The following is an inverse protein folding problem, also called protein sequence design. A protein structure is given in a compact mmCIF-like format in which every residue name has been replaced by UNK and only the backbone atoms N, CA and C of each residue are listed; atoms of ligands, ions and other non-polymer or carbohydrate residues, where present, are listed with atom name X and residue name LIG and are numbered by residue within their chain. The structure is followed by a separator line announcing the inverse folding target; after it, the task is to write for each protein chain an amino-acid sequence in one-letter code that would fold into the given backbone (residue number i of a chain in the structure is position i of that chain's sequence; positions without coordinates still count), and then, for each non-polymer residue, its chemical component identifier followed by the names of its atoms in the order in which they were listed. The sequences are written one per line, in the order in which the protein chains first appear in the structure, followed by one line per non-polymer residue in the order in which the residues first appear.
data_IF_595360086797
#
_entry.id   IF_595360086797
#
_cell.length_a   1.000
_cell.length_b   1.000
_cell.length_c   1.000
_cell.angle_alpha   90.00
_cell.angle_beta   90.00
_cell.angle_gamma   90.00
#
_symmetry.space_group_name_H-M   'P 1'
#
loop_
_entity.id
_entity.type
_entity.pdbx_description
1 polymer ?
#
# COMPACT_ATOMS: atom_id res chain seq x y z
N UNK A 1 1.31 0.88 -18.23
CA UNK A 1 1.38 1.00 -19.48
C UNK A 1 1.20 -1.16 -19.88
N UNK A 2 1.24 -2.06 -19.10
CA UNK A 2 1.15 -3.31 -18.72
C UNK A 2 -0.50 -3.44 -18.43
N UNK A 3 -0.94 -2.94 -17.59
CA UNK A 3 -2.39 -3.59 -17.71
C UNK A 3 -3.45 -2.95 -19.08
N UNK A 4 -3.01 -1.66 -19.06
CA UNK A 4 -3.56 -1.55 -20.69
C UNK A 4 -3.18 -2.39 -21.77
N UNK A 5 -1.97 -3.19 -21.89
CA UNK A 5 -2.13 -4.28 -22.75
C UNK A 5 -2.85 -5.46 -22.25
N UNK A 6 -3.04 -5.74 -21.06
CA UNK A 6 -4.26 -6.81 -21.03
C UNK A 6 -5.33 -6.30 -21.16
N UNK A 7 -5.77 -4.99 -21.64
CA UNK A 7 -7.52 -4.83 -21.84
C UNK A 7 -7.18 -4.73 -23.54
N UNK A 8 -6.38 -4.29 -24.19
CA UNK A 8 -6.11 -3.90 -25.24
C UNK A 8 -6.69 -5.08 -26.75
N UNK A 9 -6.50 -6.45 -26.16
CA UNK A 9 -7.21 -7.31 -26.74
C UNK A 9 -8.76 -7.00 -27.33
N UNK A 10 -8.85 -6.37 -26.12
CA UNK A 10 -10.80 -6.29 -25.82
C UNK A 10 -11.03 -4.95 -26.84
N UNK A 11 -10.32 -4.20 -27.41
CA UNK A 11 -10.81 -2.71 -28.02
C UNK A 11 -9.06 -2.43 -29.02
N UNK A 12 -8.89 -3.63 -30.04
CA UNK A 12 -7.86 -3.31 -30.94
C UNK A 12 -7.08 -2.29 -31.74
N UNK A 13 -8.40 -1.84 -32.38
CA UNK A 13 -8.40 -0.46 -33.08
C UNK A 13 -8.70 0.76 -31.93
N UNK A 14 -8.51 0.66 -31.12
CA UNK A 14 -8.98 2.04 -30.26
C UNK A 14 -7.23 2.45 -29.97
N UNK A 15 -6.96 4.20 -30.40
CA UNK A 15 -6.27 5.04 -29.40
C UNK A 15 -6.58 4.67 -28.00
N UNK A 16 -5.33 4.33 -27.05
CA UNK A 16 -5.37 4.24 -26.16
C UNK A 16 -5.06 5.95 -25.02
N UNK A 17 -6.10 6.30 -24.25
CA UNK A 17 -6.22 7.68 -23.97
C UNK A 17 -5.37 7.83 -22.54
N UNK A 18 -4.01 8.08 -22.38
CA UNK A 18 -3.23 8.15 -21.08
C UNK A 18 -3.92 9.82 -20.39
N UNK A 19 -4.45 9.86 -19.26
CA UNK A 19 -4.76 10.78 -18.47
C UNK A 19 -3.63 11.24 -17.55
N UNK A 20 -2.72 11.94 -17.65
CA UNK A 20 -2.33 12.43 -16.49
C UNK A 20 -3.05 13.04 -14.85
N UNK A 21 -3.50 11.99 -14.40
CA UNK A 21 -3.92 12.86 -13.32
C UNK A 21 -3.04 13.08 -11.62
N UNK A 22 -3.63 13.74 -10.69
CA UNK A 22 -3.09 14.43 -9.74
C UNK A 22 -2.04 15.27 -9.77
N UNK A 23 -1.39 15.71 -8.55
CA UNK A 23 -0.12 16.48 -8.10
C UNK A 23 1.52 15.60 -8.60
N UNK A 24 1.25 14.34 -8.69
CA UNK A 24 2.64 13.59 -8.91
C UNK A 24 3.07 14.05 -10.69
N UNK A 25 2.22 14.28 -11.28
CA UNK A 25 2.04 13.77 -12.92
C UNK A 25 2.96 15.03 -13.74
N UNK A 26 2.92 15.99 -12.35
CA UNK A 26 3.33 17.64 -13.08
C UNK A 26 5.05 17.48 -13.03
N UNK A 27 5.24 16.53 -11.96
CA UNK A 27 6.73 16.33 -11.89
C UNK A 27 7.60 16.00 -13.20
N UNK A 28 8.96 16.69 -13.13
CA UNK A 28 10.03 16.43 -14.13
C UNK A 28 10.08 15.20 -14.55
N UNK A 29 10.04 14.23 -13.84
CA UNK A 29 10.47 12.52 -13.49
C UNK A 29 9.05 12.23 -14.27
N UNK A 30 7.91 12.35 -14.30
CA UNK A 30 6.68 11.74 -15.16
C UNK A 30 6.85 12.12 -16.14
N UNK A 31 7.01 13.67 -16.54
CA UNK A 31 6.99 14.40 -17.83
C UNK A 31 7.99 14.24 -19.29
N UNK A 32 9.58 13.46 -18.10
CA UNK A 32 10.50 12.91 -19.29
C UNK A 32 9.89 11.86 -19.88
N UNK A 33 9.62 10.63 -18.81
CA UNK A 33 9.10 9.82 -19.06
C UNK A 33 8.01 9.23 -19.96
N UNK A 34 7.14 10.31 -20.13
CA UNK A 34 5.66 10.12 -20.95
C UNK A 34 6.31 11.52 -21.55
N UNK A 35 7.56 11.38 -22.33
CA UNK A 35 7.64 11.92 -23.89
C UNK A 35 7.82 10.84 -24.88
N UNK A 36 7.22 11.16 -25.80
CA UNK A 36 6.17 9.95 -26.93
C UNK A 36 7.67 9.90 -27.54
N UNK A 37 8.38 11.20 -27.83
CA UNK A 37 9.52 10.73 -28.62
C UNK A 37 10.80 10.45 -28.07
N UNK A 38 10.67 9.96 -26.53
CA UNK A 38 11.87 9.67 -26.18
C UNK A 38 12.14 8.02 -26.08
N UNK A 39 13.21 7.57 -26.45
CA UNK A 39 13.94 6.24 -25.94
C UNK A 39 13.61 5.41 -24.98
N UNK A 40 13.52 5.99 -23.54
CA UNK A 40 12.79 5.68 -22.66
C UNK A 40 11.16 4.80 -22.76
N UNK A 41 10.38 5.87 -23.38
CA UNK A 41 8.96 5.73 -23.66
C UNK A 41 8.67 4.59 -24.63
N UNK A 42 9.61 4.61 -25.72
CA UNK A 42 9.53 3.35 -26.55
C UNK A 42 9.81 2.19 -25.78
N UNK A 43 11.08 2.25 -25.35
CA UNK A 43 11.15 1.12 -24.29
C UNK A 43 10.02 0.43 -23.69
N UNK A 44 9.39 1.59 -22.76
CA UNK A 44 8.41 1.04 -21.94
C UNK A 44 6.69 0.70 -22.87
N UNK A 45 6.86 1.15 -23.95
CA UNK A 45 5.84 0.36 -24.91
C UNK A 45 6.34 -0.80 -24.99
N UNK A 46 7.28 -0.96 -25.56
CA UNK A 46 7.54 -2.27 -26.27
C UNK A 46 7.74 -3.33 -25.18
N UNK A 47 7.77 -2.85 -23.73
CA UNK A 47 7.94 -4.05 -22.66
C UNK A 47 6.52 -4.19 -22.75
N UNK A 48 5.57 -3.41 -22.39
CA UNK A 48 4.53 -3.31 -22.60
C UNK A 48 3.61 -4.74 -23.51
N UNK A 49 3.15 -3.65 -24.43
CA UNK A 49 2.77 -4.21 -26.21
C UNK A 49 3.93 -5.08 -27.11
N UNK A 50 5.06 -5.34 -26.91
CA UNK A 50 5.88 -6.08 -27.79
C UNK A 50 5.77 -5.05 -28.85
N UNK A 51 6.04 -5.98 -30.17
CA UNK A 51 6.40 -5.20 -31.53
C UNK A 51 4.78 -4.69 -31.76
N UNK A 52 3.73 -4.85 -31.21
CA UNK A 52 2.68 -4.60 -31.79
C UNK A 52 2.10 -3.16 -30.98
N UNK A 53 2.72 -2.25 -31.41
CA UNK A 53 2.20 -0.70 -30.62
C UNK A 53 1.01 -0.02 -31.01
N UNK A 54 0.15 -0.11 -29.95
CA UNK A 54 -0.85 0.84 -30.30
C UNK A 54 -0.89 2.46 -30.38
N UNK A 55 -1.28 2.91 -30.79
CA UNK A 55 -1.36 4.30 -30.44
C UNK A 55 -1.91 5.15 -29.20
N UNK A 56 -0.98 5.65 -28.86
CA UNK A 56 -1.05 6.67 -27.20
C UNK A 56 -1.45 7.73 -27.21
N UNK A 57 -2.04 8.35 -26.66
CA UNK A 57 -2.68 9.97 -26.66
C UNK A 57 -2.46 10.33 -25.30
N UNK A 58 -1.48 10.69 -24.82
CA UNK A 58 -0.89 11.28 -23.81
C UNK A 58 -1.55 12.42 -23.10
N UNK A 59 -2.45 12.67 -22.47
CA UNK A 59 -3.34 13.98 -22.18
C UNK A 59 -2.64 14.97 -20.89
N UNK A 60 -1.78 15.78 -20.72
CA UNK A 60 -1.06 16.62 -19.52
C UNK A 60 -2.31 17.00 -18.95
N UNK A 61 -2.05 16.74 -17.80
CA UNK A 61 -2.82 17.24 -16.06
C UNK A 61 -3.17 19.10 -16.42
N UNK A 62 -4.37 18.91 -16.22
CA UNK A 62 -5.37 20.47 -16.42
C UNK A 62 -4.03 21.84 -15.63
N UNK A 63 -4.17 22.67 -16.10
CA UNK A 63 -3.54 23.75 -15.91
C UNK A 63 -3.99 24.23 -14.50
N UNK A 64 -3.12 24.46 -13.88
CA UNK A 64 -3.38 25.61 -11.79
C UNK A 64 -3.43 26.77 -12.43
N UNK A 65 -5.04 27.10 -12.01
CA UNK A 65 -5.43 28.80 -12.90
C UNK A 65 -4.99 29.43 -10.98
N UNK A 66 -4.51 30.46 -10.85
CA UNK A 66 -4.22 30.94 -9.59
C UNK A 66 -5.22 31.89 -9.70
N UNK A 67 -5.91 32.71 -10.81
CA UNK A 67 -6.94 33.39 -11.12
C UNK A 67 -8.36 32.91 -10.16
N UNK A 68 -8.28 31.56 -10.75
CA UNK A 68 -9.07 30.70 -10.41
C UNK A 68 -8.92 29.59 -9.74
N UNK A 69 -9.02 29.35 -8.10
CA UNK A 69 -8.23 28.15 -7.09
C UNK A 69 -9.49 27.01 -7.38
N UNK A 70 -10.95 27.15 -7.95
CA UNK A 70 -11.31 26.60 -7.75
C UNK A 70 -11.85 25.55 -9.51
N UNK A 71 -11.17 25.87 -10.46
CA UNK A 71 -10.39 25.11 -11.79
C UNK A 71 -10.47 24.02 -11.91
N UNK A 72 -11.29 23.01 -12.17
CA UNK A 72 -10.48 20.97 -12.43
C UNK A 72 -9.43 21.33 -12.34
N UNK A 73 -8.59 20.50 -11.46
CA UNK A 73 -7.16 20.45 -11.89
C UNK A 73 -6.72 19.26 -12.28
N UNK A 74 -7.44 18.43 -12.68
CA UNK A 74 -7.08 17.01 -13.32
C UNK A 74 -6.90 16.01 -11.81
N UNK A 75 -7.00 16.16 -10.43
CA UNK A 75 -6.92 15.53 -9.05
C UNK A 75 -7.37 13.99 -9.29
N UNK A 76 -6.61 13.09 -8.54
CA UNK A 76 -7.46 11.73 -9.35
C UNK A 76 -9.14 11.55 -9.35
N UNK A 77 -9.65 12.43 -8.57
CA UNK A 77 -11.33 12.21 -8.07
C UNK A 77 -11.79 12.85 -9.17
N UNK A 78 -11.31 14.58 -9.46
CA UNK A 78 -11.75 15.25 -10.89
C UNK A 78 -12.01 14.32 -12.01
N UNK A 79 -10.66 13.93 -12.30
CA UNK A 79 -10.45 12.73 -13.39
C UNK A 79 -11.11 12.12 -13.79
N UNK A 80 -11.51 10.93 -12.17
CA UNK A 80 -12.49 9.72 -12.26
C UNK A 80 -14.19 10.68 -12.61
N UNK A 81 -14.59 11.75 -12.33
CA UNK A 81 -15.02 12.39 -12.37
C UNK A 81 -16.03 12.53 -13.90
N UNK A 82 -14.78 13.64 -14.49
CA UNK A 82 -14.64 13.94 -16.34
C UNK A 82 -15.05 12.65 -16.82
N UNK A 83 -14.14 11.59 -16.66
CA UNK A 83 -14.42 10.46 -17.29
C UNK A 83 -15.75 9.62 -17.01
N UNK A 84 -16.48 9.61 -15.83
CA UNK A 84 -17.82 9.02 -15.70
C UNK A 84 -19.03 9.99 -16.55
N UNK A 85 -18.66 11.49 -16.64
CA UNK A 85 -19.55 12.50 -17.79
C UNK A 85 -19.69 11.56 -18.61
N UNK A 86 -19.28 10.82 -19.42
CA UNK A 86 -19.21 10.13 -20.98
C UNK A 86 -20.50 9.52 -20.81
N UNK A 87 -21.83 9.35 -21.20
CA UNK A 87 -22.76 8.92 -20.75
C UNK A 87 -22.79 7.48 -21.37
N UNK A 88 -22.95 6.85 -20.95
CA UNK A 88 -23.98 5.34 -21.23
C UNK A 88 -22.43 4.25 -21.02
N UNK A 89 -21.13 4.84 -20.62
CA UNK A 89 -20.13 3.67 -20.72
C UNK A 89 -19.90 3.17 -18.75
N UNK A 90 -19.67 1.88 -18.51
CA UNK A 90 -19.35 1.70 -17.64
C UNK A 90 -17.67 1.26 -17.34
N UNK A 91 -17.28 2.45 -16.75
CA UNK A 91 -15.97 2.97 -16.21
C UNK A 91 -15.19 1.35 -15.16
N UNK A 92 -14.48 0.92 -15.86
CA UNK A 92 -13.96 -0.29 -15.45
C UNK A 92 -12.68 0.30 -14.14
N UNK A 93 -12.85 0.29 -12.87
CA UNK A 93 -11.76 0.87 -11.72
C UNK A 93 -11.10 -0.29 -11.63
N UNK A 94 -9.96 -0.44 -11.96
CA UNK A 94 -8.57 -1.39 -11.63
C UNK A 94 -7.82 -0.85 -10.45
N UNK A 95 -8.13 -1.22 -9.30
CA UNK A 95 -7.08 -0.40 -8.34
C UNK A 95 -6.09 -1.64 -7.34
N UNK A 96 -5.33 -1.90 -7.86
CA UNK A 96 -3.63 -2.53 -7.46
C UNK A 96 -3.85 -2.79 -5.94
N UNK A 97 -3.63 -1.79 -5.55
CA UNK A 97 -3.60 -1.52 -3.81
C UNK A 97 -4.93 -2.13 -3.63
N UNK A 98 -5.90 -2.23 -3.93
CA UNK A 98 -7.01 -3.38 -3.15
C UNK A 98 -6.12 -5.02 -3.54
N UNK A 99 -6.27 -5.07 -4.80
CA UNK A 99 -5.86 -6.60 -5.44
C UNK A 99 -4.29 -7.21 -4.65
N UNK A 100 -3.91 -6.50 -4.39
CA UNK A 100 -2.78 -7.15 -3.04
C UNK A 100 -3.24 -7.29 -1.96
N UNK A 101 -4.82 -6.72 -1.91
CA UNK A 101 -5.17 -6.97 0.06
C UNK A 101 -6.25 -7.39 -0.35
N UNK A 102 -6.54 -8.43 -0.60
CA UNK A 102 -7.57 -8.70 -1.44
C UNK A 102 -9.33 -8.04 -0.84
N UNK A 103 -9.24 -6.77 -1.99
CA UNK A 103 -9.70 -6.11 -1.90
C UNK A 103 -10.16 -4.91 -0.50
N UNK A 104 -9.18 -5.33 0.49
CA UNK A 104 -9.50 -4.57 1.51
C UNK A 104 -7.77 -3.10 1.08
N UNK A 105 -8.15 -2.48 1.94
CA UNK A 105 -7.72 -1.02 2.59
C UNK A 105 -6.31 -1.17 2.66
N UNK A 106 -4.68 -1.22 2.20
CA UNK A 106 -3.88 -1.68 2.97
C UNK A 106 -3.92 -1.45 4.45
N UNK A 107 -3.18 -1.79 5.22
CA UNK A 107 -2.71 -1.87 6.93
C UNK A 107 -1.88 -0.61 6.96
N UNK A 108 -2.53 0.33 7.64
CA UNK A 108 -1.97 1.20 8.11
C UNK A 108 -1.04 1.90 9.03
N UNK A 109 -0.97 0.71 9.78
CA UNK A 109 0.16 0.98 10.92
C UNK A 109 1.58 -0.09 10.73
N UNK A 110 2.36 0.85 10.87
CA UNK A 110 4.01 0.28 11.32
C UNK A 110 4.10 -0.39 12.72
N UNK A 111 4.03 -1.85 12.85
CA UNK A 111 4.18 -2.49 14.01
C UNK A 111 5.54 -3.35 14.20
N UNK A 112 5.76 -2.96 15.68
CA UNK A 112 7.41 -3.95 16.35
C UNK A 112 7.49 -3.81 17.35
N UNK A 113 8.86 -3.57 17.50
CA UNK A 113 9.29 -3.19 18.99
C UNK A 113 10.89 -2.38 18.97
N UNK A 114 10.83 -1.69 20.42
CA UNK A 114 11.49 -0.91 20.67
C UNK A 114 13.11 -1.71 20.78
N UNK A 115 14.39 -1.38 19.82
CA UNK A 115 15.86 -1.83 19.90
C UNK A 115 16.22 -0.87 20.37
N UNK A 116 17.44 -0.78 21.22
CA UNK A 116 18.36 0.00 21.23
C UNK A 116 17.48 1.64 21.53
N UNK A 117 16.39 1.82 21.92
CA UNK A 117 15.96 3.04 22.14
C UNK A 117 15.20 3.76 20.71
N UNK A 118 15.60 2.82 19.73
CA UNK A 118 15.09 2.82 18.51
C UNK A 118 13.27 2.38 17.70
N UNK A 119 12.17 2.69 17.18
CA UNK A 119 11.54 1.73 16.84
C UNK A 119 11.71 0.81 15.77
N UNK A 120 11.77 -0.10 15.84
CA UNK A 120 12.08 -0.81 14.71
C UNK A 120 10.72 -1.26 13.89
N UNK A 121 10.47 -1.71 12.90
CA UNK A 121 9.02 -1.99 12.30
C UNK A 121 9.26 -3.10 11.57
N UNK A 122 8.17 -4.32 12.18
CA UNK A 122 8.07 -5.34 11.73
C UNK A 122 7.09 -5.44 10.44
N UNK A 123 5.98 -5.32 11.01
CA UNK A 123 4.80 -5.08 10.16
C UNK A 123 4.57 -4.03 9.68
N UNK A 124 3.89 -3.53 8.42
CA UNK A 124 4.02 -2.07 7.33
C UNK A 124 2.65 -2.32 6.32
N UNK A 125 2.91 -0.84 6.04
CA UNK A 125 1.39 -1.29 4.62
C UNK A 125 1.91 -2.12 3.75
N UNK A 126 2.91 -2.98 3.62
CA UNK A 126 3.11 -3.99 2.37
C UNK A 126 3.21 -5.41 3.14
N UNK A 127 2.51 -5.55 4.46
CA UNK A 127 1.98 -6.83 4.98
C UNK A 127 1.25 -7.21 4.32
N UNK A 128 1.42 -8.63 3.96
CA UNK A 128 0.39 -9.47 3.37
C UNK A 128 -0.66 -9.69 4.51
N UNK A 129 -2.11 -9.69 4.03
CA UNK A 129 -2.98 -10.11 5.34
C UNK A 129 -3.03 -12.21 5.58
N UNK A 130 -3.34 -12.37 7.13
CA UNK A 130 -3.27 -13.78 7.01
C UNK A 130 -2.45 -14.28 6.95
N UNK A 131 -0.77 -13.38 6.94
CA UNK A 131 0.72 -14.36 7.16
C UNK A 131 1.21 -14.00 8.55
N UNK A 132 1.55 -14.92 8.93
CA UNK A 132 2.24 -14.87 10.55
C UNK A 132 3.56 -14.53 10.49
N UNK A 133 4.25 -13.21 11.04
CA UNK A 133 5.32 -12.92 11.52
C UNK A 133 5.85 -13.01 12.79
N UNK A 134 7.37 -12.92 12.80
CA UNK A 134 7.55 -13.18 14.36
C UNK A 134 8.05 -11.26 14.70
N UNK A 135 7.28 -11.12 15.70
CA UNK A 135 7.70 -10.08 16.59
C UNK A 135 9.20 -9.90 17.33
N UNK A 136 9.12 -10.76 17.82
CA UNK A 136 10.37 -11.32 18.74
C UNK A 136 9.66 -11.85 20.17
N UNK A 137 10.86 -12.32 21.00
CA UNK A 137 10.84 -13.07 22.81
C UNK A 137 9.99 -12.57 23.19
N UNK A 138 9.09 -13.05 23.77
CA UNK A 138 8.32 -12.58 25.34
C UNK A 138 9.70 -12.22 26.19
N UNK A 139 9.07 -11.44 27.26
CA UNK A 139 10.09 -11.41 28.38
C UNK A 139 9.27 -11.00 29.88
N UNK A 140 9.52 -12.11 30.14
CA UNK A 140 8.32 -13.00 31.41
C UNK A 140 6.74 -12.66 31.44
N UNK A 141 6.42 -13.36 30.17
CA UNK A 141 4.90 -13.70 29.43
C UNK A 141 4.54 -12.03 29.34
N UNK A 142 5.37 -11.10 29.18
CA UNK A 142 4.87 -10.04 28.41
C UNK A 142 5.64 -9.80 27.43
N UNK A 143 4.55 -9.01 26.50
CA UNK A 143 5.40 -8.32 25.18
C UNK A 143 4.57 -6.80 24.97
N UNK A 144 5.81 -5.89 24.86
CA UNK A 144 5.42 -4.13 24.75
C UNK A 144 5.55 -4.29 23.27
N UNK A 145 4.30 -4.37 22.48
CA UNK A 145 3.76 -3.99 20.80
C UNK A 145 3.77 -2.48 20.83
N UNK A 146 4.64 -1.73 19.79
CA UNK A 146 4.33 -0.33 19.60
C UNK A 146 4.14 -0.28 17.82
N UNK A 147 3.17 0.21 18.36
CA UNK A 147 2.38 0.67 16.52
C UNK A 147 2.21 2.33 16.60
N UNK A 148 2.20 2.97 15.25
CA UNK A 148 2.17 3.78 14.42
C UNK A 148 2.01 4.06 13.81
N UNK A 149 1.31 4.92 13.26
CA UNK A 149 0.76 5.42 11.20
C UNK A 149 1.75 5.96 10.31
N UNK A 150 2.87 6.98 11.33
CA UNK A 150 3.56 7.51 11.14
C UNK A 150 4.60 7.21 10.21
N UNK A 151 5.04 7.61 8.74
CA UNK A 151 5.89 7.55 8.23
C UNK A 151 7.30 7.00 8.48
N UNK A 152 7.32 8.34 9.58
CA UNK A 152 8.94 8.16 9.81
C UNK A 152 8.99 6.94 10.52
N UNK A 153 8.08 6.05 11.34
CA UNK A 153 8.49 4.80 11.47
C UNK A 153 9.88 4.37 10.75
N UNK A 154 9.84 4.23 9.38
CA UNK A 154 10.42 4.01 8.70
C UNK A 154 12.55 4.82 8.72
N UNK A 155 12.42 5.90 9.48
CA UNK A 155 13.68 6.43 9.49
C UNK A 155 13.88 6.77 10.77
N UNK A 156 13.50 5.55 12.24
CA UNK A 156 13.91 5.53 12.57
C UNK A 156 13.62 5.91 14.34
N UNK A 157 12.02 6.14 15.07
CA UNK A 157 12.00 6.72 15.97
C UNK A 157 12.20 6.73 17.06
N UNK A 158 11.95 7.52 17.95
CA UNK A 158 13.10 7.63 19.30
C UNK A 158 12.09 7.21 20.47
N UNK A 159 12.03 6.46 21.13
CA UNK A 159 11.44 5.64 22.57
C UNK A 159 10.86 7.21 23.03
N UNK A 160 9.26 7.09 23.27
CA UNK A 160 8.87 7.80 24.04
C UNK A 160 8.60 9.60 22.55
N UNK A 161 8.63 8.85 21.47
CA UNK A 161 7.60 9.96 20.75
C UNK A 161 6.04 9.84 20.60
N UNK A 162 5.51 11.09 20.69
CA UNK A 162 3.80 10.77 21.06
C UNK A 162 3.06 10.52 19.53
N UNK A 163 3.89 9.95 18.49
CA UNK A 163 2.96 9.42 17.61
C UNK A 163 3.28 7.79 17.67
N UNK A 164 3.70 7.38 18.33
CA UNK A 164 3.86 6.00 19.14
C UNK A 164 2.89 5.58 19.91
N UNK A 165 2.33 4.07 20.12
CA UNK A 165 1.12 3.87 20.95
C UNK A 165 1.36 2.57 21.68
N UNK A 166 1.97 2.63 22.84
CA UNK A 166 2.46 1.30 23.98
C UNK A 166 1.57 0.58 23.97
N UNK A 167 1.53 -0.99 23.76
CA UNK A 167 0.40 -1.61 23.91
C UNK A 167 0.86 -2.98 24.48
N UNK A 168 0.84 -3.01 26.50
CA UNK A 168 1.30 -4.17 26.77
C UNK A 168 0.44 -5.12 26.34
N UNK A 169 0.95 -6.20 26.21
CA UNK A 169 0.15 -7.55 26.09
C UNK A 169 0.44 -8.78 27.19
N UNK A 170 0.22 -9.11 27.80
CA UNK A 170 0.11 -10.35 28.99
C UNK A 170 -0.10 -11.50 28.24
N UNK A 171 0.66 -12.45 28.23
CA UNK A 171 0.60 -14.02 28.33
C UNK A 171 0.63 -14.66 29.38
N UNK A 172 0.14 -14.84 30.59
CA UNK A 172 0.44 -15.58 31.49
C UNK A 172 0.78 -17.06 31.57
N UNK A 173 0.23 -17.82 30.57
CA UNK A 173 0.43 -18.85 29.97
C UNK A 173 1.63 -19.71 29.18
N UNK A 174 2.05 -18.75 28.22
CA UNK A 174 3.40 -18.50 27.05
C UNK A 174 4.68 -19.67 28.34
N UNK A 175 4.84 -20.55 27.77
CA UNK A 175 6.11 -21.05 28.01
C UNK A 175 7.29 -20.36 27.75
N UNK A 176 8.30 -20.27 28.65
CA UNK A 176 9.41 -19.30 28.62
C UNK A 176 10.12 -19.86 27.06
N UNK A 177 10.76 -18.74 26.95
CA UNK A 177 11.39 -19.03 25.35
C UNK A 177 10.73 -18.91 24.06
N UNK A 178 9.65 -18.81 24.13
CA UNK A 178 8.35 -18.61 23.28
C UNK A 178 8.43 -16.73 23.04
N UNK A 179 8.06 -16.97 21.18
CA UNK A 179 8.36 -15.75 20.55
C UNK A 179 6.49 -15.14 20.57
N UNK A 180 6.38 -13.81 20.25
CA UNK A 180 5.76 -13.57 20.07
C UNK A 180 5.32 -13.32 18.71
N UNK A 181 4.13 -14.03 17.73
CA UNK A 181 4.09 -13.81 16.02
C UNK A 181 2.68 -12.92 16.16
N UNK A 182 2.15 -12.41 15.06
CA UNK A 182 1.28 -11.60 14.50
C UNK A 182 0.67 -11.94 13.18
N UNK A 183 0.09 -11.80 12.63
CA UNK A 183 -0.94 -11.73 11.84
C UNK A 183 -2.09 -10.90 11.18
N UNK A 184 -2.04 -10.08 10.23
CA UNK A 184 -3.18 -9.07 9.91
C UNK A 184 -4.22 -9.03 9.42
N UNK A 185 -5.47 -8.85 9.84
CA UNK A 185 -6.50 -9.59 9.88
C UNK A 185 -7.41 -8.64 8.99
N UNK A 186 -7.19 -7.38 9.41
CA UNK A 186 -8.18 -6.47 8.68
C UNK A 186 -7.10 -5.20 8.56
N UNK A 187 -7.69 -3.87 8.28
CA UNK A 187 -6.94 -2.84 8.26
C UNK A 187 -6.33 -2.25 9.70
N UNK A 188 -7.41 -2.63 10.84
CA UNK A 188 -7.73 -1.97 11.90
C UNK A 188 -6.78 -3.06 13.02
N UNK A 189 -6.89 -4.10 12.33
CA UNK A 189 -6.57 -5.35 13.64
C UNK A 189 -5.85 -6.91 13.26
N UNK A 190 -5.37 -6.82 14.17
CA UNK A 190 -4.43 -7.94 14.37
C UNK A 190 -4.13 -9.36 15.19
N UNK A 191 -3.90 -10.55 14.45
CA UNK A 191 -4.14 -12.04 15.65
C UNK A 191 -2.84 -12.21 15.55
N UNK A 192 -2.65 -12.71 16.96
CA UNK A 192 -1.37 -12.62 18.01
C UNK A 192 -1.70 -14.40 18.51
N UNK A 193 -0.16 -15.01 18.89
CA UNK A 193 -0.02 -16.14 19.15
C UNK A 193 1.43 -16.13 19.61
N UNK A 194 1.45 -17.21 20.91
CA UNK A 194 2.61 -17.19 21.06
C UNK A 194 3.09 -18.88 21.06
N UNK A 195 4.25 -18.84 20.33
CA UNK A 195 4.93 -20.57 19.95
C UNK A 195 6.40 -20.02 19.69
N UNK A 196 6.74 -21.83 20.29
CA UNK A 196 8.52 -21.18 19.62
C UNK A 196 8.59 -21.49 18.28
N UNK A 197 7.86 -21.83 17.46
CA UNK A 197 7.85 -21.74 15.61
C UNK A 197 7.17 -21.55 15.01
N UNK A 198 6.61 -21.06 13.96
CA UNK A 198 5.47 -21.27 13.08
C UNK A 198 4.53 -22.40 12.76
N UNK A 199 5.74 -24.08 12.76
CA UNK A 199 4.96 -25.12 12.83
C UNK A 199 4.13 -25.21 13.84
N UNK A 200 4.60 -24.61 15.57
CA UNK A 200 3.50 -25.24 16.60
C UNK A 200 2.51 -24.23 15.87
N UNK A 201 2.46 -23.03 15.66
CA UNK A 201 0.89 -22.20 15.27
C UNK A 201 0.30 -22.98 14.61
N UNK A 202 0.62 -23.43 13.50
CA UNK A 202 -0.55 -24.25 12.92
C UNK A 202 -1.24 -25.34 13.67
N UNK A 203 -0.41 -25.99 14.60
CA UNK A 203 -0.92 -26.98 15.31
C UNK A 203 -1.57 -26.97 16.81
N UNK A 204 -1.21 -25.53 17.05
CA UNK A 204 -2.20 -25.12 18.13
C UNK A 204 -2.82 -23.56 17.94
N UNK A 205 -4.07 -23.38 18.72
CA UNK A 205 -4.77 -22.50 18.10
C UNK A 205 -5.33 -21.27 19.43
N UNK A 206 -4.40 -20.98 20.35
CA UNK A 206 -4.90 -20.35 20.85
C UNK A 206 -4.20 -18.82 20.74
N UNK A 207 -5.26 -17.80 20.16
CA UNK A 207 -4.84 -16.68 19.18
C UNK A 207 -5.64 -15.48 20.16
N UNK A 208 -5.18 -14.52 20.46
CA UNK A 208 -5.38 -12.83 20.90
C UNK A 208 -5.88 -12.21 19.74
N UNK A 209 -6.89 -11.40 19.52
CA UNK A 209 -7.51 -10.23 18.50
C UNK A 209 -7.12 -9.35 19.19
N UNK A 210 -5.93 -8.56 18.41
CA UNK A 210 -6.15 -6.94 19.13
C UNK A 210 -6.25 -5.52 17.92
N UNK A 211 -7.62 -4.60 18.46
CA UNK A 211 -7.55 -3.60 17.70
C UNK A 211 -6.96 -2.28 17.63
N UNK A 212 -6.19 -1.99 16.89
CA UNK A 212 -5.91 -0.58 16.52
C UNK A 212 -6.92 0.18 16.19
N UNK A 213 -6.91 1.57 17.16
CA UNK A 213 -7.92 2.67 16.91
C UNK A 213 -6.82 3.99 16.59
N UNK A 214 -7.03 4.37 15.66
CA UNK A 214 -6.56 5.77 15.03
C UNK A 214 -7.02 7.26 15.93
#
# INVERSE_FOLDING_TARGET
LAEAAKVKPQFPDSPIHLLLAGNGSRSRHLKAICNTEGEEWQTLCKQAFGEQLPEIIIHAPLPISTENPHTPTAKTGVALGLLQVTPGENTLLLNKVRERHDGQAPFAWFIGKMRRGKFEPVLNSDTAYNEWQELGMLQAGVFNLYATTSPRALTAMPAGDPEIQKHRIDFPSAAEAYALFARVKSPNSLELTTAASLEEIEASSKTQTIHLKV
#
